data_IF_595671028824
#
_entry.id   IF_595671028824
#
_cell.length_a   1.000
_cell.length_b   1.000
_cell.length_c   1.000
_cell.angle_alpha   90.00
_cell.angle_beta   90.00
_cell.angle_gamma   90.00
#
_symmetry.space_group_name_H-M   'P 1'
#
loop_
_entity.id
_entity.type
_entity.pdbx_description
1 polymer ?
#
# COMPACT_ATOMS: atom_id res chain seq x y z
N UNK A 1 -10.97 -8.21 -3.33
CA UNK A 1 -10.03 -7.82 -2.85
C UNK A 1 -10.79 -6.64 -4.09
N UNK A 2 -11.76 -6.93 -5.16
CA UNK A 2 -12.05 -6.54 -6.37
C UNK A 2 -12.92 -5.45 -5.54
N UNK A 3 -13.43 -5.24 -5.05
CA UNK A 3 -14.84 -4.23 -4.78
C UNK A 3 -13.99 -2.87 -4.15
N UNK A 4 -12.65 -3.31 -3.57
CA UNK A 4 -12.23 -2.13 -3.11
C UNK A 4 -11.35 -1.53 -4.07
N UNK A 5 -10.12 -2.48 -4.69
CA UNK A 5 -9.14 -2.08 -5.42
C UNK A 5 -10.06 -1.64 -6.81
N UNK A 6 -10.41 -2.94 -7.34
CA UNK A 6 -10.56 -3.29 -8.82
C UNK A 6 -12.19 -1.77 -8.95
N UNK A 7 -12.75 -1.98 -8.59
CA UNK A 7 -14.09 -1.36 -8.51
C UNK A 7 -14.12 0.26 -8.05
N UNK A 8 -13.33 0.57 -7.17
CA UNK A 8 -13.39 1.68 -6.56
C UNK A 8 -11.87 2.33 -6.81
N UNK A 9 -10.68 2.08 -6.26
CA UNK A 9 -9.51 2.99 -6.05
C UNK A 9 -8.87 2.98 -7.88
N UNK A 10 -9.01 1.88 -8.79
CA UNK A 10 -8.71 2.08 -10.30
C UNK A 10 -9.48 2.74 -10.77
N UNK A 11 -11.24 2.15 -10.27
CA UNK A 11 -12.17 2.89 -11.25
C UNK A 11 -12.35 4.11 -11.13
N UNK A 12 -12.06 5.14 -10.49
CA UNK A 12 -11.90 6.06 -10.15
C UNK A 12 -11.19 6.55 -9.30
N UNK A 13 -9.82 7.36 -10.34
CA UNK A 13 -8.78 8.13 -9.40
C UNK A 13 -8.74 9.28 -7.89
N UNK A 14 -10.09 9.87 -8.62
CA UNK A 14 -10.29 11.20 -7.31
C UNK A 14 -10.98 10.13 -6.12
N UNK A 15 -11.16 8.76 -6.03
CA UNK A 15 -11.82 8.13 -4.59
C UNK A 15 -10.50 8.64 -3.66
N UNK A 16 -11.45 9.61 -2.66
CA UNK A 16 -10.61 9.89 -1.54
C UNK A 16 -10.02 8.52 -0.81
N UNK A 17 -8.96 8.54 -0.01
CA UNK A 17 -8.74 7.49 0.30
C UNK A 17 -7.82 8.01 2.05
N UNK A 18 -8.58 7.53 3.22
CA UNK A 18 -8.11 7.88 4.59
C UNK A 18 -7.04 6.58 4.44
N UNK A 19 -5.88 7.21 5.42
CA UNK A 19 -4.57 5.90 5.40
C UNK A 19 -4.77 6.00 7.06
N UNK A 20 -4.10 4.38 7.10
CA UNK A 20 -4.64 3.90 8.86
C UNK A 20 -3.82 3.09 9.20
N UNK A 21 -3.22 2.89 10.41
CA UNK A 21 -1.87 2.27 11.08
C UNK A 21 -2.90 0.98 11.62
N UNK A 22 -4.32 0.91 11.19
CA UNK A 22 -4.82 0.06 11.95
C UNK A 22 -5.79 -1.09 10.88
N UNK A 23 -6.10 -2.52 11.30
CA UNK A 23 -6.67 -3.15 10.13
C UNK A 23 -8.13 -2.07 9.67
N UNK A 24 -8.02 -1.74 7.77
CA UNK A 24 -8.82 -1.48 7.05
C UNK A 24 -9.96 -1.92 6.38
N UNK A 25 -10.06 -1.50 5.38
CA UNK A 25 -11.09 -1.86 4.49
C UNK A 25 -10.28 -2.91 3.45
N UNK A 26 -9.05 -2.99 3.39
CA UNK A 26 -8.00 -4.20 2.47
C UNK A 26 -8.26 -5.55 3.63
N UNK A 27 -7.82 -5.42 5.06
CA UNK A 27 -7.87 -6.17 5.99
C UNK A 27 -9.43 -6.95 6.31
N UNK A 28 -10.45 -6.53 5.51
CA UNK A 28 -11.71 -7.11 6.33
C UNK A 28 -12.17 -8.64 5.95
N UNK A 29 -11.61 -9.37 5.01
CA UNK A 29 -11.66 -10.27 4.27
C UNK A 29 -10.81 -11.09 5.30
N UNK A 30 -9.55 -10.69 5.92
CA UNK A 30 -8.58 -11.58 6.02
C UNK A 30 -9.10 -12.18 6.84
N UNK A 31 -8.42 -13.78 6.95
CA UNK A 31 -9.07 -14.57 7.87
C UNK A 31 -8.06 -14.76 9.21
N UNK A 32 -6.96 -14.04 9.12
CA UNK A 32 -5.64 -13.65 10.33
C UNK A 32 -6.05 -12.33 10.97
N UNK A 33 -7.47 -11.49 10.69
CA UNK A 33 -8.04 -9.77 10.93
C UNK A 33 -8.27 -10.32 12.88
N UNK A 34 -8.34 -9.73 13.72
CA UNK A 34 -8.71 -9.62 15.03
C UNK A 34 -8.67 -8.28 15.78
N UNK A 35 -9.89 -7.86 15.16
CA UNK A 35 -10.40 -6.89 15.69
C UNK A 35 -10.07 -5.42 14.66
N UNK A 36 -9.47 -4.75 15.02
CA UNK A 36 -7.99 -3.27 14.46
C UNK A 36 -6.61 -3.70 14.46
N UNK A 37 -6.67 -5.30 14.71
CA UNK A 37 -5.24 -5.69 14.44
C UNK A 37 -5.27 -7.31 13.77
N UNK A 38 -3.92 -8.02 13.74
CA UNK A 38 -3.69 -9.27 13.18
C UNK A 38 -2.96 -9.82 13.69
N UNK A 39 -2.62 -11.19 13.66
CA UNK A 39 -1.57 -12.18 14.00
C UNK A 39 -0.44 -11.86 13.42
N UNK A 40 -0.16 -11.17 12.03
CA UNK A 40 1.06 -10.82 11.87
C UNK A 40 1.56 -9.44 12.20
N UNK A 41 0.72 -8.28 13.04
CA UNK A 41 0.39 -6.90 13.63
C UNK A 41 1.59 -6.38 12.86
N UNK A 42 2.70 -7.19 14.27
CA UNK A 42 4.10 -6.25 14.42
C UNK A 42 4.91 -6.52 12.84
N UNK A 43 4.61 -7.60 11.65
CA UNK A 43 5.55 -7.50 10.54
C UNK A 43 4.98 -6.39 9.71
N UNK A 44 3.53 -6.39 9.48
CA UNK A 44 2.48 -5.69 8.96
C UNK A 44 3.31 -4.05 9.41
N UNK A 45 3.11 -3.65 10.66
CA UNK A 45 3.38 -2.45 11.39
C UNK A 45 4.83 -2.01 10.87
N UNK A 46 5.97 -2.99 10.88
CA UNK A 46 6.93 -2.44 9.95
C UNK A 46 7.52 -2.36 8.44
N UNK A 47 6.31 -3.12 7.85
CA UNK A 47 6.12 -2.90 6.39
C UNK A 47 5.20 -1.77 5.87
N UNK A 48 4.07 -1.20 6.49
CA UNK A 48 3.49 0.01 6.70
C UNK A 48 3.97 1.41 6.90
N UNK A 49 4.74 1.05 7.82
CA UNK A 49 5.60 2.75 8.38
C UNK A 49 6.80 2.60 7.55
N UNK A 50 7.42 2.00 7.12
CA UNK A 50 8.76 1.92 5.60
C UNK A 50 7.97 2.75 4.37
N UNK A 51 7.06 1.77 4.43
CA UNK A 51 6.31 2.33 3.11
C UNK A 51 5.59 3.89 3.28
N UNK A 52 4.78 4.61 4.32
CA UNK A 52 4.47 5.14 4.92
C UNK A 52 5.64 6.79 4.74
N UNK A 53 6.08 6.30 5.47
CA UNK A 53 7.52 7.19 5.66
C UNK A 53 8.30 7.48 4.40
N UNK A 54 8.31 6.71 3.00
CA UNK A 54 8.77 6.80 2.13
C UNK A 54 8.16 7.54 1.22
N UNK A 55 6.53 6.97 1.57
CA UNK A 55 5.95 8.03 0.08
C UNK A 55 5.14 9.07 1.48
N UNK A 56 5.64 9.36 2.31
CA UNK A 56 5.60 10.91 3.11
C UNK A 56 4.29 10.53 3.18
N UNK A 57 3.25 9.48 4.13
CA UNK A 57 2.08 9.30 4.12
C UNK A 57 1.57 9.31 5.92
N UNK A 58 0.91 10.30 6.59
CA UNK A 58 0.29 10.05 8.02
C UNK A 58 -0.53 9.66 8.10
N UNK A 59 -0.95 8.58 8.88
CA UNK A 59 -1.95 7.78 9.68
C UNK A 59 -3.62 8.89 10.05
N UNK A 60 -4.18 8.95 9.22
CA UNK A 60 -5.57 9.79 9.40
C UNK A 60 -5.57 10.92 8.05
N UNK A 61 -4.39 10.53 7.25
CA UNK A 61 -4.47 11.84 5.87
C UNK A 61 -5.70 10.86 5.31
N UNK A 62 -6.03 12.16 4.61
CA UNK A 62 -7.00 11.64 3.55
C UNK A 62 -6.32 12.38 2.07
N UNK A 63 -6.21 11.75 1.41
CA UNK A 63 -5.85 11.76 0.10
C UNK A 63 -6.58 11.04 -1.34
N UNK A 64 -6.56 11.63 -2.17
CA UNK A 64 -7.22 11.00 -3.84
C UNK A 64 -6.26 9.80 -3.44
N UNK A 65 -6.89 8.60 -4.54
CA UNK A 65 -6.08 7.53 -5.41
C UNK A 65 -4.47 8.10 -5.90
N UNK A 66 -5.45 9.10 -7.22
CA UNK A 66 -4.37 9.65 -8.02
C UNK A 66 -2.99 10.45 -7.04
N UNK A 67 -3.45 10.92 -6.03
CA UNK A 67 -2.49 11.75 -4.98
C UNK A 67 -1.73 10.70 -4.67
N UNK A 68 -1.64 9.38 -3.86
CA UNK A 68 -1.24 8.72 -3.22
C UNK A 68 -0.36 7.75 -4.62
N UNK A 69 -0.72 7.51 -5.84
CA UNK A 69 -0.41 6.86 -6.71
C UNK A 69 0.64 7.96 -7.27
N UNK A 70 0.74 9.12 -7.51
CA UNK A 70 1.72 10.28 -8.10
C UNK A 70 2.85 10.45 -6.81
N UNK A 71 2.58 10.36 -5.34
CA UNK A 71 3.67 9.89 -4.27
C UNK A 71 4.79 8.78 -4.78
N UNK A 72 4.00 7.56 -5.26
CA UNK A 72 4.27 6.53 -5.59
C UNK A 72 5.02 6.57 -6.52
N UNK A 73 5.13 7.08 -7.36
CA UNK A 73 5.96 7.25 -9.08
C UNK A 73 6.72 8.46 -8.56
N UNK A 74 6.75 9.83 -7.85
CA UNK A 74 7.85 11.03 -7.62
C UNK A 74 8.95 10.63 -7.13
N UNK A 75 8.37 9.80 -5.32
CA UNK A 75 9.53 9.15 -4.74
C UNK A 75 9.62 7.82 -4.22
N UNK A 76 9.54 6.62 -5.14
CA UNK A 76 10.30 5.95 -5.42
C UNK A 76 10.95 4.80 -6.58
N UNK A 77 11.61 4.35 -6.77
CA UNK A 77 12.34 3.97 -7.73
C UNK A 77 11.81 2.37 -7.39
N UNK A 78 11.55 1.41 -8.40
CA UNK A 78 11.71 -0.14 -7.78
C UNK A 78 12.57 -0.74 -7.10
N UNK A 79 13.82 -0.61 -7.24
CA UNK A 79 15.25 -1.04 -6.30
C UNK A 79 14.62 -0.32 -5.10
N UNK A 80 14.24 0.51 -4.28
CA UNK A 80 13.84 0.71 -3.00
C UNK A 80 12.85 0.04 -2.85
N UNK A 81 11.90 -0.63 -3.54
CA UNK A 81 11.27 -1.76 -2.36
C UNK A 81 12.60 -3.07 -2.25
N UNK A 82 13.69 -3.19 -2.45
CA UNK A 82 14.56 -4.52 -1.68
C UNK A 82 14.84 -4.03 -0.33
N UNK A 83 14.88 -2.48 0.02
CA UNK A 83 14.70 -1.96 1.37
C UNK A 83 13.17 -2.16 2.25
N UNK A 84 12.53 -1.22 1.26
CA UNK A 84 10.61 -1.31 2.20
C UNK A 84 10.20 -2.68 2.05
N UNK A 85 10.19 -4.06 1.44
CA UNK A 85 10.16 -4.37 1.43
C UNK A 85 10.65 -5.78 1.95
N UNK A 86 11.76 -5.94 2.45
CA UNK A 86 12.73 -6.64 2.77
C UNK A 86 12.33 -8.04 3.53
N UNK A 87 11.17 -7.72 4.30
CA UNK A 87 10.52 -8.88 5.45
C UNK A 87 9.13 -9.67 4.30
N UNK A 88 9.30 -9.02 3.15
CA UNK A 88 7.91 -9.25 2.39
C UNK A 88 8.37 -10.74 1.34
N UNK A 89 7.18 -11.66 1.62
CA UNK A 89 7.26 -12.93 0.87
C UNK A 89 7.14 -12.39 -0.54
N UNK A 90 6.51 -11.16 -0.95
CA UNK A 90 6.60 -10.79 -2.52
C UNK A 90 7.51 -10.26 -3.21
N UNK A 91 8.72 -9.69 -2.43
CA UNK A 91 9.82 -9.20 -2.83
C UNK A 91 10.57 -10.28 -4.01
N UNK A 92 10.76 -11.32 -3.45
CA UNK A 92 11.08 -12.52 -4.71
C UNK A 92 10.49 -12.79 -5.76
N UNK A 93 9.23 -12.36 -6.11
CA UNK A 93 8.25 -12.99 -7.28
C UNK A 93 8.44 -11.33 -7.51
N UNK A 94 9.06 -10.24 -8.11
CA UNK A 94 9.42 -9.13 -8.10
C UNK A 94 8.15 -8.62 -8.58
N UNK A 95 6.95 -8.55 -8.06
CA UNK A 95 5.24 -8.35 -8.44
C UNK A 95 5.77 -6.74 -8.32
N UNK A 96 6.11 -6.49 -6.84
CA UNK A 96 5.80 -4.67 -6.91
C UNK A 96 6.67 -3.83 -7.82
N UNK A 97 8.06 -4.58 -7.66
CA UNK A 97 8.75 -3.86 -8.60
C UNK A 97 8.17 -3.54 -9.88
N UNK A 98 7.58 -5.07 -10.51
CA UNK A 98 7.40 -4.83 -12.19
C UNK A 98 6.05 -3.87 -11.69
N UNK A 99 5.17 -3.55 -10.87
CA UNK A 99 3.92 -2.91 -10.95
C UNK A 99 4.61 -1.52 -10.65
N UNK A 100 5.35 -1.50 -10.03
CA UNK A 100 5.85 0.23 -9.86
C UNK A 100 6.38 1.14 -11.19
N UNK A 101 6.91 0.05 -11.69
CA UNK A 101 7.97 0.49 -13.00
C UNK A 101 6.96 0.41 -13.93
N UNK A 102 6.11 -0.32 -14.50
CA UNK A 102 4.65 -0.08 -15.17
C UNK A 102 3.52 1.07 -14.82
N UNK A 103 4.08 1.39 -13.58
CA UNK A 103 3.04 2.91 -13.19
C UNK A 103 3.62 3.56 -13.67
N UNK A 104 5.38 3.98 -13.48
CA UNK A 104 5.64 5.06 -13.75
C UNK A 104 6.31 5.13 -15.57
N UNK A 105 5.69 3.96 -16.36
CA UNK A 105 5.88 4.04 -17.89
C UNK A 105 4.42 4.66 -18.32
N UNK A 106 3.25 4.72 -17.71
CA UNK A 106 2.05 5.48 -18.15
C UNK A 106 2.13 7.07 -18.20
#
# INVERSE_FOLDING_TARGET
MDAVVNDRLRADPATPVTFTWQADAICAPCPSRRGDSCVSAQRIWGLDSRHADALGLEGGETITWAEAQGRATSRLRPDDLDYLCHDCRWLELGMCKSALAALQSR
#
